data_IF_428040620634
#
_entry.id   IF_428040620634
#
_cell.length_a   1.000
_cell.length_b   1.000
_cell.length_c   1.000
_cell.angle_alpha   90.00
_cell.angle_beta   90.00
_cell.angle_gamma   90.00
#
_symmetry.space_group_name_H-M   'P 1'
#
loop_
_entity.id
_entity.type
_entity.pdbx_description
1 polymer ?
#
# COMPACT_ATOMS: atom_id res chain seq x y z
N UNK A 1 -8.10 20.32 -12.07
CA UNK A 1 -9.42 19.83 -10.43
C UNK A 1 -8.52 20.61 -9.62
N UNK A 2 -9.48 21.57 -9.00
CA UNK A 2 -9.81 22.10 -7.94
C UNK A 2 -9.27 21.62 -6.71
N UNK A 3 -8.45 21.48 -5.68
CA UNK A 3 -8.38 20.90 -4.54
C UNK A 3 -8.97 21.69 -3.52
N UNK A 4 -10.05 21.45 -3.25
CA UNK A 4 -11.21 22.11 -2.08
C UNK A 4 -10.40 21.29 -0.56
N UNK A 5 -10.07 22.42 0.00
CA UNK A 5 -9.90 22.09 1.43
C UNK A 5 -11.20 22.87 1.62
N UNK A 6 -11.71 22.30 2.42
CA UNK A 6 -13.20 22.51 3.11
C UNK A 6 -12.34 22.41 4.73
N UNK A 7 -12.27 23.40 5.68
CA UNK A 7 -11.89 23.61 6.71
C UNK A 7 -13.37 22.87 7.68
N UNK A 8 -13.88 21.74 8.30
CA UNK A 8 -14.56 21.75 9.07
C UNK A 8 -14.32 22.51 10.49
N UNK A 9 -15.36 23.54 10.74
CA UNK A 9 -14.51 24.24 11.51
C UNK A 9 -15.21 23.28 13.23
N UNK A 10 -15.19 22.30 13.68
CA UNK A 10 -15.24 21.22 14.88
C UNK A 10 -14.07 20.28 14.97
N UNK A 11 -13.75 19.98 15.79
CA UNK A 11 -12.66 19.30 16.44
C UNK A 11 -11.41 19.29 15.82
N UNK A 12 -10.45 20.06 16.54
CA UNK A 12 -8.83 19.55 16.70
C UNK A 12 -8.44 18.23 16.34
N UNK A 13 -8.88 17.08 15.74
CA UNK A 13 -8.68 15.79 14.78
C UNK A 13 -8.31 16.84 13.52
N UNK A 14 -7.42 16.50 12.81
CA UNK A 14 -6.94 16.74 11.34
C UNK A 14 -7.43 15.36 11.18
N UNK A 15 -8.83 15.33 10.59
CA UNK A 15 -8.72 13.63 9.94
C UNK A 15 -8.41 13.70 8.33
N UNK A 16 -7.11 12.95 8.45
CA UNK A 16 -6.70 12.76 6.86
C UNK A 16 -7.88 11.55 6.33
N UNK A 17 -8.45 11.97 4.76
CA UNK A 17 -9.39 11.33 4.37
C UNK A 17 -8.31 10.08 3.21
N UNK A 18 -9.51 9.08 3.24
CA UNK A 18 -8.73 8.29 1.97
C UNK A 18 -8.62 8.75 1.04
N UNK A 19 -7.65 8.44 0.30
CA UNK A 19 -7.26 9.49 -1.27
C UNK A 19 -8.07 7.92 -2.34
N UNK A 20 -8.03 7.31 -1.62
CA UNK A 20 -8.85 5.81 -2.73
C UNK A 20 -10.53 5.42 -2.28
N UNK A 21 -10.87 5.01 -2.90
CA UNK A 21 -12.16 3.97 -2.51
C UNK A 21 -12.03 2.73 -2.02
N UNK A 22 -10.62 2.28 -1.66
CA UNK A 22 -9.66 0.95 -1.70
C UNK A 22 -10.65 0.67 -0.20
N UNK A 23 -11.53 -0.55 -0.04
CA UNK A 23 -11.62 -1.08 1.57
C UNK A 23 -10.73 -1.42 2.46
N UNK A 24 -9.41 -1.48 1.75
CA UNK A 24 -7.88 -1.36 2.35
C UNK A 24 -7.73 -0.10 3.40
N UNK A 25 -7.49 1.06 2.43
CA UNK A 25 -7.79 2.11 2.39
C UNK A 25 -9.03 2.52 4.01
N UNK A 26 -10.05 2.20 3.87
CA UNK A 26 -10.84 2.49 4.95
C UNK A 26 -10.42 1.41 6.24
N UNK A 27 -10.11 0.55 5.68
CA UNK A 27 -9.76 -0.27 7.35
C UNK A 27 -8.76 0.26 8.23
N UNK A 28 -7.45 0.52 7.33
CA UNK A 28 -6.11 1.13 8.27
C UNK A 28 -7.23 3.19 8.79
N UNK A 29 -7.72 3.48 8.33
CA UNK A 29 -8.08 4.83 8.39
C UNK A 29 -9.10 4.62 9.81
N UNK A 30 -9.60 4.05 10.32
CA UNK A 30 -10.62 3.60 11.55
C UNK A 30 -9.84 3.12 12.60
N UNK A 31 -8.46 2.41 12.10
CA UNK A 31 -7.57 1.58 13.01
C UNK A 31 -6.03 1.95 13.28
N UNK A 32 -5.72 2.91 12.51
CA UNK A 32 -4.30 3.57 12.56
C UNK A 32 -4.34 5.39 13.42
N UNK A 33 -3.75 5.21 14.27
CA UNK A 33 -3.30 6.63 14.62
C UNK A 33 -2.96 7.48 13.50
N UNK A 34 -3.16 8.84 13.68
CA UNK A 34 -3.27 9.96 12.77
C UNK A 34 -1.45 9.94 12.19
N UNK A 35 -0.81 9.78 12.62
CA UNK A 35 0.57 9.61 12.19
C UNK A 35 1.24 8.38 11.01
N UNK A 36 0.47 7.07 11.87
CA UNK A 36 0.83 6.14 10.69
C UNK A 36 -0.15 5.86 9.72
N UNK A 37 -1.40 6.66 10.01
CA UNK A 37 -2.02 6.71 8.65
C UNK A 37 -1.93 7.92 7.75
N UNK A 38 -1.16 9.20 7.89
CA UNK A 38 -0.70 10.12 7.06
C UNK A 38 0.61 9.60 6.47
N UNK A 39 1.33 8.43 7.19
CA UNK A 39 2.46 7.87 6.50
C UNK A 39 1.97 6.60 5.26
N UNK A 40 0.70 5.77 5.95
CA UNK A 40 0.62 5.18 4.61
C UNK A 40 -0.07 6.07 3.39
N UNK A 41 -1.12 7.22 3.55
CA UNK A 41 -1.56 7.94 2.33
C UNK A 41 -0.28 8.46 1.75
N UNK A 42 0.99 8.72 2.22
CA UNK A 42 2.06 8.90 1.30
C UNK A 42 2.25 7.66 0.56
N UNK A 43 1.97 6.38 0.70
CA UNK A 43 2.19 5.04 0.00
C UNK A 43 1.13 5.30 -1.12
N UNK A 44 0.01 6.16 -0.72
CA UNK A 44 -1.10 5.98 -1.68
C UNK A 44 -1.19 7.37 -2.79
N UNK A 45 -0.25 8.29 -2.76
CA UNK A 45 -0.28 9.24 -3.70
C UNK A 45 0.72 9.10 -4.88
N UNK A 46 0.74 9.20 -5.58
CA UNK A 46 0.79 8.96 -7.20
C UNK A 46 1.83 8.10 -7.32
N UNK A 47 1.10 6.98 -8.35
CA UNK A 47 1.93 5.52 -9.23
C UNK A 47 2.08 6.22 -10.57
N UNK A 48 3.22 7.13 -10.41
CA UNK A 48 4.12 7.72 -11.83
C UNK A 48 5.22 6.36 -11.66
N UNK A 49 5.09 5.70 -12.79
CA UNK A 49 6.25 4.82 -13.09
C UNK A 49 6.55 3.91 -12.65
N UNK A 50 5.28 3.00 -12.29
CA UNK A 50 5.40 1.75 -11.59
C UNK A 50 5.27 1.08 -12.69
N UNK A 51 5.46 -0.16 -12.77
CA UNK A 51 5.16 -1.40 -13.80
C UNK A 51 4.92 -2.93 -13.05
N UNK A 52 3.74 -3.86 -13.17
CA UNK A 52 3.58 -4.54 -12.47
C UNK A 52 2.81 -5.59 -12.93
N UNK A 53 3.67 -6.96 -13.06
CA UNK A 53 3.01 -7.94 -13.95
C UNK A 53 2.58 -9.14 -12.70
N UNK A 54 2.12 -10.38 -13.07
CA UNK A 54 2.35 -11.81 -12.26
C UNK A 54 3.00 -12.66 -13.34
N UNK A 55 4.20 -12.55 -12.26
CA UNK A 55 5.38 -13.18 -13.06
C UNK A 55 5.29 -14.74 -12.86
N UNK A 56 4.35 -15.70 -11.69
CA UNK A 56 4.42 -17.11 -11.85
C UNK A 56 3.00 -17.18 -10.46
N UNK A 57 2.56 -18.59 -10.93
CA UNK A 57 1.30 -18.89 -10.14
C UNK A 57 1.70 -20.37 -10.07
N UNK A 58 2.20 -20.73 -8.93
CA UNK A 58 1.37 -22.13 -8.30
C UNK A 58 0.96 -22.84 -7.29
N UNK A 59 0.03 -23.06 -7.38
CA UNK A 59 -1.09 -22.98 -6.68
C UNK A 59 -1.99 -22.04 -5.77
N UNK A 60 -1.77 -21.45 -4.87
CA UNK A 60 -2.01 -20.15 -3.71
C UNK A 60 -1.40 -19.38 -4.10
N UNK A 61 0.24 -19.49 -4.41
CA UNK A 61 0.75 -18.64 -4.46
C UNK A 61 1.42 -18.02 -5.19
N UNK A 62 1.11 -16.40 -5.44
CA UNK A 62 1.46 -16.01 -6.99
C UNK A 62 3.00 -15.08 -6.53
N UNK A 63 3.69 -14.88 -7.24
CA UNK A 63 4.68 -13.72 -7.72
C UNK A 63 4.67 -13.06 -8.27
N UNK A 64 4.34 -11.42 -7.92
CA UNK A 64 4.66 -10.42 -8.72
C UNK A 64 5.56 -9.47 -8.87
N UNK A 65 5.95 -9.52 -9.71
CA UNK A 65 7.39 -8.18 -10.13
C UNK A 65 6.42 -6.62 -10.20
N UNK A 66 7.64 -5.99 -9.68
CA UNK A 66 7.20 -4.42 -9.25
C UNK A 66 8.43 -3.83 -9.77
N UNK A 67 8.15 -2.91 -11.24
CA UNK A 67 9.18 -2.28 -11.71
C UNK A 67 8.80 -0.54 -11.35
N UNK A 68 9.75 0.02 -10.49
CA UNK A 68 9.83 0.87 -10.30
C UNK A 68 10.94 1.89 -11.31
N UNK A 69 10.48 2.78 -12.36
CA UNK A 69 11.27 3.66 -13.15
C UNK A 69 11.90 4.93 -12.39
N UNK A 70 12.83 5.12 -12.04
CA UNK A 70 13.27 6.61 -11.77
C UNK A 70 14.62 6.87 -12.33
N UNK A 71 13.91 8.29 -12.78
CA UNK A 71 15.00 9.10 -13.35
C UNK A 71 15.90 10.06 -12.72
N UNK A 72 17.17 9.85 -13.13
CA UNK A 72 18.37 10.64 -12.30
C UNK A 72 19.16 10.67 -12.88
N UNK A 73 19.53 12.37 -13.06
CA UNK A 73 20.74 12.90 -14.09
C UNK A 73 20.74 12.46 -15.56
N UNK A 74 19.32 12.61 -15.88
CA UNK A 74 19.32 12.45 -17.46
C UNK A 74 19.19 10.35 -17.76
N UNK A 75 19.48 9.60 -16.59
CA UNK A 75 19.57 8.61 -16.79
C UNK A 75 18.50 7.87 -16.21
N UNK A 76 17.40 6.86 -17.12
CA UNK A 76 16.65 5.97 -16.26
C UNK A 76 17.29 4.63 -15.74
N UNK A 77 16.98 4.07 -14.38
CA UNK A 77 17.01 2.85 -13.93
C UNK A 77 16.05 2.33 -12.74
N UNK A 78 15.96 1.64 -13.33
CA UNK A 78 14.87 -0.28 -13.18
C UNK A 78 14.97 -0.61 -11.26
N UNK A 79 13.94 -0.09 -10.07
CA UNK A 79 14.15 -0.67 -9.20
C UNK A 79 13.19 -1.77 -9.69
N UNK A 80 13.24 -3.24 -9.35
CA UNK A 80 12.73 -4.48 -9.41
C UNK A 80 12.67 -4.85 -8.17
N UNK A 81 11.17 -5.25 -7.20
CA UNK A 81 10.65 -5.90 -6.56
C UNK A 81 9.82 -6.98 -6.61
N UNK A 82 9.68 -8.32 -5.83
CA UNK A 82 9.44 -9.21 -5.70
C UNK A 82 8.30 -9.29 -4.90
N UNK A 83 6.74 -9.46 -4.77
CA UNK A 83 5.62 -9.55 -3.93
C UNK A 83 5.51 -11.13 -3.94
N UNK A 84 5.94 -12.19 -2.91
CA UNK A 84 4.92 -13.31 -2.94
C UNK A 84 3.93 -12.73 -1.88
N UNK A 85 2.40 -13.53 -2.71
CA UNK A 85 0.83 -13.04 -2.27
C UNK A 85 0.23 -14.69 -2.30
N UNK A 86 -0.28 -14.88 -0.92
CA UNK A 86 -0.97 -15.96 -0.95
C UNK A 86 -2.08 -15.87 -1.09
N UNK A 87 -3.17 -16.53 -2.02
CA UNK A 87 -4.39 -16.00 -1.79
C UNK A 87 -5.35 -16.94 -0.98
N UNK A 88 -4.91 -18.45 -0.57
CA UNK A 88 -5.33 -18.92 0.61
C UNK A 88 -5.44 -18.05 1.78
N UNK A 89 -4.47 -17.44 2.40
CA UNK A 89 -4.33 -16.94 3.47
C UNK A 89 -4.67 -15.56 3.68
N UNK A 90 -4.12 -14.68 2.38
CA UNK A 90 -4.39 -13.33 1.97
C UNK A 90 -3.15 -13.08 3.11
N UNK A 91 -1.98 -13.48 2.73
CA UNK A 91 -0.81 -13.10 3.18
C UNK A 91 0.05 -12.65 2.00
N UNK A 92 0.70 -11.62 2.42
CA UNK A 92 1.88 -11.03 1.65
C UNK A 92 2.86 -10.86 1.76
N UNK A 93 4.21 -11.20 0.74
CA UNK A 93 5.63 -10.94 1.76
C UNK A 93 6.40 -10.26 0.81
N UNK A 94 6.75 -8.94 1.31
CA UNK A 94 7.64 -7.90 -0.29
C UNK A 94 9.29 -8.20 0.36
N UNK A 95 10.18 -8.47 -0.85
CA UNK A 95 11.09 -8.14 -0.77
C UNK A 95 12.06 -6.82 -0.30
N UNK A 96 11.52 -5.66 -0.25
CA UNK A 96 11.98 -4.18 0.06
C UNK A 96 12.05 -4.46 2.26
N UNK A 97 11.52 -5.74 2.79
CA UNK A 97 11.52 -6.16 4.40
C UNK A 97 11.04 -4.82 5.51
N UNK A 98 10.08 -4.20 4.45
CA UNK A 98 9.82 -3.12 5.57
C UNK A 98 8.60 -2.83 6.14
N UNK A 99 7.85 -3.76 5.87
CA UNK A 99 6.88 -4.52 7.02
C UNK A 99 7.19 -4.65 8.57
N UNK A 100 8.50 -5.27 8.86
CA UNK A 100 9.25 -5.95 10.46
C UNK A 100 9.31 -4.77 10.83
N UNK A 101 10.34 -3.80 10.20
CA UNK A 101 10.61 -2.51 11.34
C UNK A 101 9.75 -1.20 11.66
N UNK A 102 8.39 -0.83 10.46
CA UNK A 102 7.67 -0.26 10.52
C UNK A 102 6.21 -0.57 10.94
N UNK A 103 5.96 -2.14 11.24
CA UNK A 103 4.88 -2.77 11.35
C UNK A 103 3.61 -2.58 10.48
N UNK A 104 4.09 -1.92 9.23
CA UNK A 104 3.06 -0.89 8.54
C UNK A 104 3.14 -1.46 6.92
N UNK A 105 2.47 -2.42 6.20
CA UNK A 105 2.74 -2.72 4.76
C UNK A 105 3.19 -1.97 4.05
N UNK A 106 4.31 -2.07 2.85
CA UNK A 106 5.06 -1.46 2.23
C UNK A 106 3.99 -0.90 1.04
N UNK A 107 4.48 -0.20 0.01
CA UNK A 107 3.72 0.36 -0.82
C UNK A 107 3.03 -0.72 -2.12
N UNK A 108 4.55 -2.10 -2.29
CA UNK A 108 4.18 -3.25 -2.71
C UNK A 108 3.16 -3.80 -2.39
N UNK A 109 3.37 -4.07 -1.19
CA UNK A 109 2.25 -5.34 -0.29
C UNK A 109 0.97 -5.01 -1.04
N UNK A 110 0.62 -3.62 -0.11
CA UNK A 110 -0.88 -2.74 -0.65
C UNK A 110 -1.49 -3.12 -1.95
N UNK A 111 -0.37 -2.68 -2.79
CA UNK A 111 -0.38 -2.57 -4.34
C UNK A 111 -1.18 -4.41 -4.83
N UNK A 112 -0.43 -5.29 -4.69
CA UNK A 112 -0.54 -6.57 -4.79
C UNK A 112 -1.65 -7.26 -4.03
N UNK A 113 -2.66 -6.96 -2.96
CA UNK A 113 -3.37 -7.18 -1.73
C UNK A 113 -4.52 -6.27 -2.69
N UNK A 114 -4.56 -4.97 -2.98
CA UNK A 114 -5.00 -4.26 -4.11
C UNK A 114 -5.96 -4.91 -4.88
N UNK A 115 -4.62 -5.63 -5.98
CA UNK A 115 -4.92 -6.08 -7.34
C UNK A 115 -6.13 -7.71 -7.13
N UNK A 116 -5.74 -8.22 -6.09
CA UNK A 116 -6.14 -9.45 -5.43
C UNK A 116 -7.60 -9.20 -4.91
N UNK A 117 -7.92 -7.81 -5.04
CA UNK A 117 -9.32 -7.47 -4.17
C UNK A 117 -9.62 -7.83 -3.06
N UNK A 118 -8.38 -7.93 -1.83
CA UNK A 118 -8.70 -8.39 -0.84
C UNK A 118 -9.35 -7.52 0.18
N UNK A 119 -10.55 -8.11 0.48
CA UNK A 119 -11.61 -7.35 1.40
C UNK A 119 -11.11 -7.23 2.54
N UNK A 120 -10.43 -8.67 3.49
CA UNK A 120 -10.39 -8.08 4.81
C UNK A 120 -8.59 -8.43 5.30
N UNK A 121 -7.84 -8.06 5.59
CA UNK A 121 -6.68 -8.25 5.97
C UNK A 121 -6.49 -9.04 7.40
N UNK A 122 -5.44 -10.12 7.05
CA UNK A 122 -4.94 -11.19 8.49
C UNK A 122 -4.70 -10.24 9.67
N UNK A 123 -5.14 -10.20 10.25
CA UNK A 123 -5.03 -9.75 11.63
C UNK A 123 -3.29 -9.05 11.83
N UNK A 124 -2.61 -10.07 11.87
CA UNK A 124 -0.63 -9.71 11.81
C UNK A 124 -0.48 -8.37 11.06
N UNK A 125 -1.32 -8.00 10.01
CA UNK A 125 -1.25 -7.04 9.36
C UNK A 125 -1.55 -5.52 9.87
N UNK A 126 -2.66 -5.94 11.25
CA UNK A 126 -3.25 -4.78 11.66
C UNK A 126 -3.35 -5.29 12.83
N UNK A 127 -1.96 -4.72 13.79
CA UNK A 127 -1.30 -3.98 15.07
C UNK A 127 -2.99 -3.30 15.59
N UNK A 128 -3.75 -3.54 16.37
CA UNK A 128 -4.06 -2.72 17.15
C UNK A 128 -3.66 -2.05 18.14
N UNK A 129 -4.21 -0.64 18.47
CA UNK A 129 -3.35 0.09 19.65
C UNK A 129 -2.96 -0.10 20.56
#
# INVERSE_FOLDING_TARGET
>A
MTIGYKLDNATFNIIIHCVTVSPIENQFQTKYTHGMFSELQKKFRPMINYIITKDHEEGYIFTYKIIKEIEHNDKMFDFMYEVLFDSSTSNVCCQCHLFEPKKILCRHSLFVLGLERVKKLPNKYIHDR
#
